data_IF_887409508368
#
_entry.id   IF_887409508368
#
_cell.length_a   1.000
_cell.length_b   1.000
_cell.length_c   1.000
_cell.angle_alpha   90.00
_cell.angle_beta   90.00
_cell.angle_gamma   90.00
#
_symmetry.space_group_name_H-M   'P 1'
#
loop_
_entity.id
_entity.type
_entity.pdbx_description
1 polymer ?
#
# COMPACT_ATOMS: atom_id res chain seq x y z
N UNK A 1 -3.81 -27.58 7.84
CA UNK A 1 -4.44 -26.01 7.35
C UNK A 1 -5.08 -25.73 8.36
N UNK A 2 -4.50 -24.60 9.16
CA UNK A 2 -4.98 -23.75 10.00
C UNK A 2 -5.52 -22.84 9.85
N UNK A 3 -7.05 -22.63 10.61
CA UNK A 3 -8.39 -22.46 10.49
C UNK A 3 -8.00 -20.92 10.14
N UNK A 4 -8.59 -20.52 8.66
CA UNK A 4 -9.19 -18.92 8.98
C UNK A 4 -9.84 -18.10 9.84
N UNK A 5 -8.91 -17.59 10.81
CA UNK A 5 -9.27 -16.41 11.61
C UNK A 5 -8.78 -15.89 12.73
N UNK A 6 -7.49 -17.25 13.26
CA UNK A 6 -7.51 -16.90 14.27
C UNK A 6 -5.64 -16.37 14.10
N UNK A 7 -5.97 -15.07 14.47
CA UNK A 7 -4.28 -13.87 14.68
C UNK A 7 -5.59 -12.59 14.55
N UNK A 8 -4.03 -11.44 14.52
CA UNK A 8 -4.20 -10.16 14.77
C UNK A 8 -4.96 -9.72 13.02
N UNK A 9 -6.09 -8.33 12.77
CA UNK A 9 -6.06 -8.04 11.70
C UNK A 9 -4.70 -7.53 10.99
N UNK A 10 -4.29 -7.74 9.73
CA UNK A 10 -3.25 -6.93 8.89
C UNK A 10 -3.87 -5.90 8.36
N UNK A 11 -2.81 -4.47 8.37
CA UNK A 11 -3.16 -3.80 7.33
C UNK A 11 -1.61 -3.49 6.82
N UNK A 12 -1.30 -3.50 5.28
CA UNK A 12 -1.06 -3.56 4.58
C UNK A 12 -0.99 -1.89 3.98
N UNK A 13 0.44 -1.93 4.20
CA UNK A 13 1.15 -0.10 3.39
C UNK A 13 2.10 -0.18 2.42
N UNK A 14 2.13 0.53 1.48
CA UNK A 14 2.82 0.82 0.40
C UNK A 14 4.17 1.44 0.95
N UNK A 15 5.23 1.59 -0.07
CA UNK A 15 6.04 2.68 0.76
C UNK A 15 6.14 4.12 0.22
N UNK A 16 6.89 3.84 -1.28
CA UNK A 16 7.03 4.71 -2.18
C UNK A 16 5.92 5.79 -3.18
N UNK A 17 5.63 6.66 -2.70
CA UNK A 17 4.61 7.92 -2.88
C UNK A 17 3.43 7.42 -1.85
N UNK A 18 3.34 6.72 -0.67
CA UNK A 18 2.32 5.93 0.17
C UNK A 18 2.88 6.53 1.41
N UNK A 19 3.61 6.24 1.63
CA UNK A 19 4.37 6.84 3.14
C UNK A 19 5.42 7.91 3.24
N UNK A 20 6.00 7.63 1.84
CA UNK A 20 7.10 8.59 1.60
C UNK A 20 7.27 9.37 0.35
N UNK A 21 7.57 10.31 0.24
CA UNK A 21 7.69 11.26 -0.69
C UNK A 21 8.61 11.01 -2.09
N UNK A 22 8.37 9.65 -2.72
CA UNK A 22 9.09 9.36 -3.46
C UNK A 22 9.87 9.95 -4.62
N UNK A 23 8.67 10.64 -5.24
CA UNK A 23 8.97 11.64 -6.63
C UNK A 23 9.62 12.74 -6.38
N UNK A 24 9.35 13.76 -5.22
CA UNK A 24 9.86 15.10 -5.01
C UNK A 24 11.76 13.84 -5.26
N UNK A 25 11.70 13.22 -3.68
CA UNK A 25 13.12 13.24 -3.81
C UNK A 25 13.96 12.29 -4.35
N UNK A 26 13.44 11.59 -5.63
CA UNK A 26 13.73 11.26 -6.76
C UNK A 26 14.22 12.30 -7.99
N UNK A 27 13.25 13.35 -8.43
CA UNK A 27 12.99 14.48 -9.05
C UNK A 27 14.59 15.73 -8.72
N UNK A 28 14.48 15.65 -7.02
CA UNK A 28 15.61 16.20 -6.56
C UNK A 28 16.91 15.73 -7.04
N UNK A 29 17.23 14.36 -6.72
CA UNK A 29 18.25 13.46 -7.25
C UNK A 29 18.40 13.43 -8.55
N UNK A 30 17.63 13.58 -9.44
CA UNK A 30 17.71 13.61 -10.47
C UNK A 30 18.28 14.45 -11.37
N UNK A 31 17.91 16.01 -11.14
CA UNK A 31 18.55 16.98 -11.06
C UNK A 31 19.78 17.31 -11.30
N UNK A 32 20.25 16.51 -9.74
CA UNK A 32 21.86 16.80 -9.37
C UNK A 32 22.49 15.40 -10.49
N UNK A 33 22.17 14.46 -10.51
CA UNK A 33 22.76 14.19 -11.43
C UNK A 33 22.75 13.64 -13.14
N UNK A 34 21.55 14.62 -13.65
CA UNK A 34 21.69 14.72 -15.02
C UNK A 34 22.15 16.06 -15.19
N UNK A 35 22.52 16.71 -14.29
CA UNK A 35 22.68 18.43 -14.64
C UNK A 35 21.65 18.88 -15.11
N UNK A 36 20.37 18.56 -14.81
CA UNK A 36 19.73 19.13 -15.42
C UNK A 36 17.92 19.71 -14.81
N UNK A 37 17.27 21.17 -14.35
CA UNK A 37 16.36 21.18 -13.79
C UNK A 37 15.27 20.41 -14.28
N UNK A 38 14.77 19.74 -12.64
CA UNK A 38 13.85 19.11 -12.71
C UNK A 38 12.29 19.46 -12.72
N UNK A 39 11.22 19.34 -13.12
CA UNK A 39 9.83 20.10 -13.13
C UNK A 39 9.43 18.94 -11.51
N UNK A 40 8.15 20.29 -10.85
CA UNK A 40 7.98 20.17 -9.73
C UNK A 40 6.79 18.87 -10.24
N UNK A 41 7.10 17.86 -8.79
CA UNK A 41 6.13 16.80 -8.72
C UNK A 41 4.68 16.72 -8.45
N UNK A 42 4.04 17.68 -7.91
CA UNK A 42 3.20 18.07 -8.06
C UNK A 42 1.98 18.71 -9.46
N UNK A 43 2.91 18.71 -10.09
CA UNK A 43 2.73 18.93 -11.59
C UNK A 43 2.75 17.78 -12.93
N UNK A 44 2.93 16.54 -12.38
CA UNK A 44 3.23 15.66 -13.32
C UNK A 44 1.67 14.96 -13.62
N UNK A 45 1.01 15.23 -14.87
CA UNK A 45 0.05 14.60 -15.44
C UNK A 45 -0.41 13.29 -15.19
N UNK A 46 -1.63 13.09 -14.70
CA UNK A 46 -2.65 11.63 -14.78
C UNK A 46 -1.72 10.65 -15.68
N UNK A 47 -1.36 9.40 -15.81
CA UNK A 47 -1.34 8.45 -16.07
C UNK A 47 0.34 8.87 -17.05
N UNK A 48 1.06 9.99 -16.90
CA UNK A 48 2.04 10.17 -17.41
C UNK A 48 3.18 9.25 -16.88
N UNK A 49 4.03 9.03 -17.90
CA UNK A 49 5.17 8.31 -17.74
C UNK A 49 6.38 9.01 -16.57
N UNK A 50 7.00 8.96 -15.95
CA UNK A 50 7.96 9.77 -15.25
C UNK A 50 8.78 10.08 -15.86
N UNK A 51 9.71 9.79 -16.78
CA UNK A 51 10.58 9.75 -17.70
C UNK A 51 10.09 11.04 -19.13
N UNK A 52 8.59 10.92 -19.44
CA UNK A 52 8.38 12.06 -20.16
C UNK A 52 7.97 13.08 -19.24
N UNK A 53 7.50 13.06 -18.16
CA UNK A 53 7.64 14.67 -17.47
C UNK A 53 8.58 15.19 -17.03
N UNK A 54 10.02 14.24 -17.11
CA UNK A 54 11.23 14.83 -16.54
C UNK A 54 12.07 14.95 -17.54
N UNK A 55 11.29 14.97 -19.07
CA UNK A 55 11.75 15.48 -19.94
C UNK A 55 13.66 14.80 -20.68
N UNK A 56 13.32 13.80 -20.08
CA UNK A 56 14.66 13.08 -20.44
C UNK A 56 13.88 11.77 -20.84
N UNK A 57 15.58 11.32 -22.25
CA UNK A 57 15.14 9.79 -22.38
C UNK A 57 14.92 8.86 -21.41
N UNK A 58 14.81 7.33 -22.21
CA UNK A 58 14.36 6.20 -20.82
C UNK A 58 15.74 5.63 -20.37
N UNK A 59 16.51 6.32 -21.25
CA UNK A 59 17.75 5.49 -21.04
C UNK A 59 18.34 6.23 -19.95
N UNK A 60 18.44 7.58 -19.77
CA UNK A 60 18.99 8.58 -18.98
C UNK A 60 18.33 8.41 -17.41
N UNK A 61 16.51 8.00 -17.73
CA UNK A 61 16.01 7.80 -16.24
C UNK A 61 16.35 6.33 -15.53
N UNK A 62 16.77 5.57 -17.14
CA UNK A 62 17.03 4.52 -15.87
C UNK A 62 18.44 4.16 -15.66
N UNK A 63 19.53 5.16 -16.07
CA UNK A 63 20.65 5.00 -15.23
C UNK A 63 20.31 5.88 -13.84
N UNK A 64 19.83 6.91 -14.25
CA UNK A 64 19.86 8.03 -12.25
C UNK A 64 18.80 7.17 -11.59
N UNK A 65 17.96 6.47 -12.17
CA UNK A 65 16.73 5.35 -11.21
C UNK A 65 17.90 4.24 -10.67
N UNK A 66 19.14 3.77 -11.46
CA UNK A 66 19.81 3.06 -10.58
C UNK A 66 20.90 3.51 -9.92
N UNK A 67 21.40 4.79 -10.08
CA UNK A 67 22.53 5.57 -9.19
C UNK A 67 21.54 6.17 -7.85
N UNK A 68 20.26 6.42 -8.44
CA UNK A 68 19.18 6.63 -6.77
C UNK A 68 19.27 5.45 -5.88
N UNK A 69 18.96 4.13 -6.43
CA UNK A 69 19.25 2.77 -5.42
C UNK A 69 20.43 2.14 -5.22
N UNK A 70 21.10 2.58 -6.28
CA UNK A 70 22.68 2.05 -5.79
C UNK A 70 23.61 2.71 -4.75
N UNK A 71 22.82 4.30 -4.64
CA UNK A 71 23.81 4.89 -3.75
C UNK A 71 22.83 5.35 -2.52
N UNK A 72 21.87 4.40 -2.03
CA UNK A 72 20.88 4.40 -0.73
C UNK A 72 20.11 5.58 -0.78
N UNK A 73 19.75 6.23 -1.86
CA UNK A 73 19.27 7.30 -1.51
C UNK A 73 17.73 7.06 -0.90
N UNK A 74 17.41 6.11 -0.77
CA UNK A 74 16.16 5.33 -0.30
C UNK A 74 16.12 5.91 0.88
N UNK A 75 16.99 5.94 1.72
CA UNK A 75 17.13 5.60 3.33
C UNK A 75 16.94 7.05 3.36
N UNK A 76 16.80 8.14 2.58
CA UNK A 76 16.69 9.36 3.61
C UNK A 76 15.86 10.10 2.51
N UNK A 77 14.68 9.33 1.69
CA UNK A 77 13.58 9.57 1.45
C UNK A 77 12.82 10.24 2.43
N UNK A 78 12.34 11.67 2.62
CA UNK A 78 11.07 12.31 3.75
C UNK A 78 9.43 11.48 4.14
N UNK A 79 9.08 10.89 4.52
CA UNK A 79 8.23 10.66 5.18
C UNK A 79 7.21 11.15 4.61
N UNK A 80 6.30 11.35 4.80
CA UNK A 80 4.70 12.38 4.03
C UNK A 80 4.15 12.44 6.43
N UNK A 81 3.58 13.76 6.44
CA UNK A 81 3.12 13.53 7.47
C UNK A 81 2.08 12.66 8.05
N UNK A 82 2.44 12.22 8.89
CA UNK A 82 1.56 11.17 10.05
C UNK A 82 2.02 9.89 9.45
N UNK A 83 2.70 10.22 8.60
CA UNK A 83 3.10 8.28 8.71
C UNK A 83 3.73 7.17 9.56
N UNK A 84 4.57 7.91 10.69
CA UNK A 84 4.56 7.47 12.50
C UNK A 84 3.22 7.28 13.09
N UNK A 85 2.21 8.01 12.80
CA UNK A 85 1.78 8.17 14.28
C UNK A 85 0.31 7.28 12.96
N UNK A 86 -0.32 7.33 11.69
CA UNK A 86 -0.59 6.26 11.30
C UNK A 86 -0.49 4.52 11.91
N UNK A 87 0.82 4.35 11.37
CA UNK A 87 1.65 2.96 12.10
C UNK A 87 1.30 2.80 13.36
N UNK A 88 1.38 3.50 14.51
CA UNK A 88 1.35 3.55 15.86
C UNK A 88 -0.09 3.47 15.95
N UNK A 89 -1.01 4.43 15.68
CA UNK A 89 -2.24 3.98 15.50
C UNK A 89 -3.40 2.62 15.06
N UNK A 90 -3.00 2.10 13.79
CA UNK A 90 -3.37 0.64 13.61
C UNK A 90 -2.35 -0.24 14.75
N UNK A 91 -1.22 0.18 15.13
CA UNK A 91 -1.06 -1.11 16.40
C UNK A 91 -1.69 -1.14 17.50
N UNK A 92 -2.12 0.64 17.77
CA UNK A 92 -2.66 0.80 18.98
C UNK A 92 -4.45 0.19 18.91
N UNK A 93 -4.85 0.10 17.44
CA UNK A 93 -6.00 -0.49 17.45
C UNK A 93 -6.22 -2.12 17.11
N UNK A 94 -4.97 -2.45 17.73
CA UNK A 94 -5.06 -3.92 17.80
C UNK A 94 -4.78 -5.20 16.52
N UNK A 95 -3.95 -4.00 15.45
CA UNK A 95 -3.60 -4.89 14.44
C UNK A 95 -2.25 -4.84 13.97
N UNK A 96 -1.86 -5.82 13.28
CA UNK A 96 -0.35 -5.96 12.55
C UNK A 96 -0.33 -4.76 11.53
N UNK A 97 0.85 -3.91 11.23
CA UNK A 97 1.35 -3.25 10.22
C UNK A 97 2.53 -4.40 9.17
N UNK A 98 1.56 -4.24 8.18
CA UNK A 98 2.74 -5.03 7.16
C UNK A 98 3.07 -4.35 5.96
N UNK A 99 4.56 -3.76 5.82
CA UNK A 99 4.88 -2.76 4.88
C UNK A 99 5.06 -3.72 3.50
N UNK A 100 4.41 -3.24 2.04
CA UNK A 100 4.19 -4.52 1.22
C UNK A 100 4.60 -2.91 0.01
N UNK A 101 5.66 -3.44 -0.57
CA UNK A 101 6.82 -2.79 -1.06
C UNK A 101 7.06 -3.62 -2.34
N UNK A 102 6.81 -2.87 -3.86
CA UNK A 102 7.71 -2.91 -5.03
C UNK A 102 9.21 -3.13 -5.18
N UNK A 103 9.97 -2.40 -4.19
CA UNK A 103 11.31 -2.20 -4.62
C UNK A 103 11.99 -3.73 -4.71
N UNK A 104 13.06 -3.30 -5.54
CA UNK A 104 13.38 -4.52 -6.46
C UNK A 104 14.68 -5.14 -5.13
N UNK A 105 14.35 -5.53 -4.04
CA UNK A 105 14.80 -6.30 -3.54
C UNK A 105 15.98 -7.54 -3.61
N UNK A 106 15.94 -8.38 -4.55
CA UNK A 106 16.58 -9.10 -5.24
C UNK A 106 17.54 -8.40 -6.40
N UNK A 107 17.32 -7.65 -6.92
CA UNK A 107 18.65 -6.80 -7.71
C UNK A 107 19.57 -6.37 -7.40
N UNK A 108 19.34 -5.72 -5.96
CA UNK A 108 20.01 -4.94 -5.48
C UNK A 108 20.09 -5.02 -3.51
N UNK A 109 21.48 -5.59 -3.19
CA UNK A 109 21.48 -5.96 -2.00
C UNK A 109 21.28 -4.80 -1.32
N UNK A 110 21.55 -3.75 -1.99
CA UNK A 110 21.52 -2.80 -0.60
C UNK A 110 19.70 -2.03 -0.17
N UNK A 111 18.54 -2.81 -1.30
CA UNK A 111 17.52 -2.26 -1.21
C UNK A 111 16.41 -2.44 0.27
N UNK A 112 16.45 -3.84 0.68
CA UNK A 112 15.92 -4.53 2.05
C UNK A 112 16.69 -3.79 2.78
N UNK A 113 18.13 -3.37 3.48
CA UNK A 113 18.98 -2.64 4.73
C UNK A 113 18.25 -1.15 4.19
N UNK A 114 18.31 -0.57 3.12
CA UNK A 114 18.17 0.85 3.34
C UNK A 114 16.42 0.93 3.64
N UNK A 115 15.69 0.40 2.64
CA UNK A 115 14.38 -0.15 3.43
C UNK A 115 13.80 0.13 5.08
N UNK A 116 14.69 -0.73 5.54
CA UNK A 116 14.28 -0.94 7.22
C UNK A 116 15.36 0.37 7.71
N UNK A 117 16.37 1.27 7.25
CA UNK A 117 17.37 2.37 7.83
C UNK A 117 15.77 3.20 7.74
N UNK A 118 15.34 3.23 6.29
CA UNK A 118 14.35 4.55 6.14
C UNK A 118 12.78 4.27 7.40
N UNK A 119 12.24 3.11 7.15
CA UNK A 119 11.53 2.89 8.63
C UNK A 119 11.91 2.95 9.79
N UNK A 120 13.18 2.41 10.31
CA UNK A 120 13.50 2.78 11.65
C UNK A 120 14.04 4.61 11.77
N UNK A 121 14.19 5.25 10.93
CA UNK A 121 14.73 6.78 10.91
C UNK A 121 13.06 7.70 11.18
N UNK A 122 12.42 7.10 10.11
CA UNK A 122 10.61 7.77 10.33
C UNK A 122 10.08 7.09 11.08
N UNK A 123 10.12 6.17 12.06
CA UNK A 123 9.60 5.68 13.35
C UNK A 123 8.11 5.24 13.29
N UNK A 124 8.55 4.67 11.94
CA UNK A 124 7.58 3.78 11.11
C UNK A 124 7.70 2.10 12.03
N UNK A 125 6.43 1.62 12.55
CA UNK A 125 5.78 0.57 12.83
C UNK A 125 5.76 -0.38 12.47
N UNK A 126 5.82 -1.60 12.46
CA UNK A 126 6.03 -2.60 11.15
C UNK A 126 5.98 -4.33 11.93
N UNK A 127 5.49 -4.50 11.86
CA UNK A 127 5.26 -6.63 11.97
C UNK A 127 6.18 -7.55 10.70
N UNK A 128 5.72 -7.13 9.66
CA UNK A 128 6.54 -7.78 8.51
C UNK A 128 6.91 -6.63 7.31
N UNK A 129 7.35 -6.98 6.47
CA UNK A 129 7.70 -6.30 5.38
C UNK A 129 7.76 -7.77 4.00
N UNK A 130 6.88 -7.25 3.25
CA UNK A 130 6.83 -8.15 1.73
C UNK A 130 7.20 -7.15 0.42
N UNK A 131 8.25 -7.83 -0.30
CA UNK A 131 8.91 -6.88 -1.36
C UNK A 131 8.50 -8.21 -2.79
N UNK A 132 8.67 -7.14 -3.57
CA UNK A 132 8.44 -7.34 -5.00
C UNK A 132 6.89 -6.91 -5.79
N UNK A 133 7.17 -7.67 -7.24
CA UNK A 133 5.81 -6.97 -7.80
C UNK A 133 4.40 -7.88 -7.70
N UNK A 134 5.26 -8.87 -7.11
CA UNK A 134 3.91 -9.49 -6.48
C UNK A 134 3.68 -9.52 -4.99
N UNK A 135 3.58 -8.59 -4.26
CA UNK A 135 3.49 -8.28 -2.94
C UNK A 135 2.20 -8.57 -2.72
N UNK A 136 1.25 -8.11 -3.07
CA UNK A 136 -0.43 -8.43 -2.87
C UNK A 136 -0.73 -9.48 -3.14
N UNK A 137 0.07 -10.59 -4.33
CA UNK A 137 -0.29 -12.20 -4.14
C UNK A 137 0.31 -12.48 -3.19
N UNK A 138 1.44 -12.66 -2.37
CA UNK A 138 2.21 -13.02 -1.57
C UNK A 138 1.40 -12.12 0.50
N UNK A 139 0.97 -11.13 0.04
CA UNK A 139 -0.12 -10.76 1.02
C UNK A 139 -1.36 -11.89 1.27
N UNK A 140 -2.02 -11.92 0.32
CA UNK A 140 -2.93 -12.69 0.18
C UNK A 140 -2.49 -14.29 0.87
N UNK A 141 -1.16 -14.94 0.31
CA UNK A 141 -0.71 -16.20 0.72
C UNK A 141 -0.46 -16.39 1.92
N UNK A 142 0.26 -15.34 2.68
CA UNK A 142 0.76 -15.23 3.95
C UNK A 142 -0.81 -14.61 4.90
N UNK A 143 -1.43 -14.00 4.76
CA UNK A 143 -2.40 -13.00 5.37
C UNK A 143 -3.76 -13.81 5.43
N UNK A 144 -4.08 -13.74 4.16
CA UNK A 144 -5.66 -14.65 3.65
C UNK A 144 -6.43 -13.22 4.21
N UNK A 145 -7.31 -14.38 4.92
CA UNK A 145 -8.82 -13.74 5.62
C UNK A 145 -8.32 -12.60 6.85
N UNK A 146 -7.22 -12.48 7.50
CA UNK A 146 -6.80 -11.35 8.32
C UNK A 146 -5.93 -10.12 7.80
N UNK A 147 -6.34 -10.06 6.32
CA UNK A 147 -6.04 -8.44 5.58
C UNK A 147 -7.60 -7.69 5.91
N UNK A 148 -7.27 -6.62 6.55
CA UNK A 148 -8.89 -5.54 6.93
C UNK A 148 -8.12 -4.47 5.94
N UNK A 149 -7.35 -3.92 5.92
CA UNK A 149 -7.20 -2.42 4.62
C UNK A 149 -5.73 -2.79 4.29
N UNK A 150 -5.62 -2.24 2.83
CA UNK A 150 -4.44 -2.04 1.77
C UNK A 150 -4.50 -0.72 1.88
N UNK A 151 -3.35 0.27 1.25
CA UNK A 151 -3.08 1.66 1.31
C UNK A 151 -1.98 1.24 -0.01
N UNK A 152 -2.14 2.13 -1.05
CA UNK A 152 -1.21 2.20 -1.96
C UNK A 152 -1.47 3.32 -2.98
N UNK A 153 -0.52 3.72 -3.68
CA UNK A 153 -0.56 4.93 -4.04
C UNK A 153 -0.79 4.35 -6.15
N UNK A 154 0.01 3.34 -6.32
CA UNK A 154 0.01 3.10 -7.59
C UNK A 154 -1.44 2.87 -7.75
N UNK A 155 -2.48 2.82 -9.31
CA UNK A 155 -2.78 2.08 -9.86
C UNK A 155 -3.43 1.26 -10.01
N UNK A 156 -1.77 0.38 -10.88
CA UNK A 156 -1.86 -0.95 -10.84
C UNK A 156 -1.93 -1.68 -9.67
N UNK A 157 -1.44 -0.99 -8.59
CA UNK A 157 -1.62 -2.07 -7.55
C UNK A 157 -2.83 -1.97 -6.80
N UNK A 158 -3.35 -0.60 -6.96
CA UNK A 158 -4.83 -0.51 -6.55
C UNK A 158 -5.98 -1.72 -7.42
N UNK A 159 -5.66 -1.56 -8.39
CA UNK A 159 -6.30 -2.24 -9.30
C UNK A 159 -5.95 -4.18 -8.80
N UNK A 160 -4.92 -4.61 -8.59
CA UNK A 160 -4.39 -5.90 -7.95
C UNK A 160 -5.14 -6.26 -7.26
N UNK A 161 -4.80 -5.07 -6.07
CA UNK A 161 -5.25 -5.22 -4.65
C UNK A 161 -6.69 -5.62 -4.61
N UNK A 162 -7.70 -5.23 -5.61
CA UNK A 162 -9.11 -5.18 -5.54
C UNK A 162 -9.54 -6.62 -6.32
N UNK A 163 -8.55 -6.88 -7.33
CA UNK A 163 -8.96 -8.26 -7.74
C UNK A 163 -8.47 -9.84 -7.11
N UNK A 164 -7.27 -9.16 -6.18
CA UNK A 164 -6.92 -10.54 -5.22
C UNK A 164 -8.11 -10.71 -4.12
N UNK A 165 -8.60 -8.89 -3.60
CA UNK A 165 -9.63 -9.47 -2.25
C UNK A 165 -10.75 -8.48 -2.85
N UNK A 166 -11.38 -9.72 -3.40
CA UNK A 166 -13.03 -8.95 -4.43
C UNK A 166 -13.66 -8.21 -2.99
N UNK A 167 -14.27 -7.40 -2.72
CA UNK A 167 -15.37 -7.31 -1.85
C UNK A 167 -16.78 -7.62 -3.25
N UNK A 168 -17.20 -8.13 -3.17
CA UNK A 168 -18.25 -8.75 -3.69
C UNK A 168 -19.73 -8.31 -2.75
N UNK A 169 -20.58 -7.02 -3.48
CA UNK A 169 -21.79 -6.61 -3.29
C UNK A 169 -22.25 -7.12 -4.51
N UNK A 170 -22.86 -8.11 -4.97
CA UNK A 170 -23.81 -9.20 -5.51
C UNK A 170 -25.36 -9.64 -5.21
N UNK A 171 -25.65 -9.99 -5.99
CA UNK A 171 -27.36 -10.22 -5.80
C UNK A 171 -27.59 -11.62 -6.23
N UNK A 172 -28.18 -12.59 -5.80
CA UNK A 172 -28.38 -14.00 -6.49
C UNK A 172 -29.51 -13.59 -7.48
N UNK A 173 -29.24 -13.64 -8.85
CA UNK A 173 -29.58 -13.81 -10.35
C UNK A 173 -31.22 -14.17 -10.08
N UNK A 174 -31.54 -15.28 -9.29
CA UNK A 174 -32.73 -15.93 -9.22
C UNK A 174 -33.76 -14.96 -8.36
N UNK A 175 -33.46 -14.54 -7.44
CA UNK A 175 -33.95 -13.94 -6.57
C UNK A 175 -34.17 -12.80 -5.94
N UNK A 176 -32.98 -11.80 -7.05
CA UNK A 176 -32.86 -10.66 -6.44
C UNK A 176 -32.28 -10.30 -5.28
N UNK A 177 -32.09 -11.57 -4.27
CA UNK A 177 -31.57 -11.05 -2.92
C UNK A 177 -30.46 -11.32 -2.59
N UNK A 178 -29.61 -9.84 -1.78
CA UNK A 178 -28.43 -9.43 -1.82
C UNK A 178 -27.49 -10.51 -1.03
N UNK A 179 -26.79 -10.80 -2.07
CA UNK A 179 -25.59 -12.22 -1.20
C UNK A 179 -25.25 -11.81 -0.01
N UNK A 180 -25.07 -12.51 1.20
CA UNK A 180 -24.51 -12.00 2.21
C UNK A 180 -23.34 -11.45 2.35
N UNK A 181 -22.94 -10.48 2.06
CA UNK A 181 -21.35 -9.86 1.72
C UNK A 181 -19.96 -10.70 2.93
N UNK A 182 -19.41 -10.78 2.27
CA UNK A 182 -18.21 -11.06 3.44
C UNK A 182 -17.54 -10.04 2.74
N UNK A 183 -17.29 -9.14 3.90
CA UNK A 183 -16.59 -7.78 3.68
C UNK A 183 -15.36 -8.08 3.39
N UNK A 184 -14.68 -7.98 2.68
CA UNK A 184 -13.52 -7.55 1.95
C UNK A 184 -12.84 -6.75 3.03
N UNK A 185 -11.23 -6.41 2.61
CA UNK A 185 -10.23 -5.40 3.14
C UNK A 185 -11.10 -3.92 2.38
N UNK A 186 -10.65 -3.14 3.38
CA UNK A 186 -10.74 -1.67 2.65
C UNK A 186 -9.53 -1.58 1.83
N UNK A 187 -9.87 -1.45 0.39
CA UNK A 187 -8.75 -0.56 -0.58
C UNK A 187 -8.80 0.62 -0.51
N UNK A 188 -7.56 1.19 -0.65
CA UNK A 188 -7.75 2.41 -0.49
C UNK A 188 -6.53 2.98 -1.16
N UNK A 189 -6.96 3.88 -2.37
CA UNK A 189 -5.69 4.80 -2.93
C UNK A 189 -5.41 5.92 -2.48
N UNK A 190 -4.41 6.07 -1.95
CA UNK A 190 -3.74 7.26 -1.70
C UNK A 190 -3.43 7.99 -3.07
N UNK A 191 -3.86 9.20 -2.51
CA UNK A 191 -4.24 10.71 -3.51
C UNK A 191 -2.70 11.00 -3.71
N UNK A 192 -2.58 11.52 -5.13
CA UNK A 192 -1.45 11.62 -5.73
C UNK A 192 -1.44 12.25 -7.11
N UNK A 193 -0.77 13.09 -7.55
CA UNK A 193 -1.22 14.26 -8.63
C UNK A 193 -1.10 13.05 -10.06
N UNK A 194 -0.19 12.14 -10.35
CA UNK A 194 -0.08 11.11 -11.53
C UNK A 194 -1.79 9.67 -11.57
N UNK A 195 -2.46 9.89 -10.33
CA UNK A 195 -3.37 8.89 -10.03
C UNK A 195 -4.72 9.76 -10.08
N UNK A 196 -5.11 10.42 -10.59
CA UNK A 196 -6.15 11.50 -10.23
C UNK A 196 -7.28 11.21 -11.35
N UNK A 197 -6.46 10.06 -12.39
CA UNK A 197 -7.35 9.38 -13.65
C UNK A 197 -8.25 8.52 -13.21
N UNK A 198 -7.88 8.08 -11.96
CA UNK A 198 -8.86 6.75 -11.26
C UNK A 198 -9.80 6.94 -10.38
N UNK A 199 -10.79 6.43 -10.40
CA UNK A 199 -12.25 6.87 -9.70
C UNK A 199 -12.14 5.62 -8.39
N UNK A 200 -11.83 5.30 -7.44
CA UNK A 200 -11.60 4.34 -6.24
C UNK A 200 -12.17 4.52 -5.45
N UNK A 201 -13.53 3.04 -5.16
CA UNK A 201 -14.36 3.70 -3.89
C UNK A 201 -13.78 4.19 -2.63
N UNK A 202 -12.49 3.93 -2.60
CA UNK A 202 -11.98 4.86 -1.32
C UNK A 202 -10.85 5.62 -1.83
N UNK A 203 -10.59 7.26 -2.07
CA UNK A 203 -9.01 7.48 -1.92
C UNK A 203 -9.09 8.46 -0.98
N UNK A 204 -7.51 8.61 -0.14
CA UNK A 204 -7.36 8.83 1.00
C UNK A 204 -6.14 10.26 0.08
N UNK A 205 -6.90 11.21 1.00
CA UNK A 205 -5.78 12.61 0.42
C UNK A 205 -5.15 12.93 1.81
N UNK A 206 -5.06 12.56 2.69
CA UNK A 206 -4.11 12.25 3.79
C UNK A 206 -3.62 11.39 4.11
N UNK A 207 -2.80 11.08 4.73
CA UNK A 207 -2.47 9.70 5.99
C UNK A 207 -3.46 9.96 7.03
N UNK A 208 -3.93 11.16 7.65
CA UNK A 208 -5.28 11.10 8.18
C UNK A 208 -6.39 10.34 8.15
N UNK A 209 -6.75 10.68 6.90
CA UNK A 209 -7.65 10.41 6.18
C UNK A 209 -7.66 9.07 5.84
N UNK A 210 -6.52 8.46 5.43
CA UNK A 210 -6.19 7.00 5.18
C UNK A 210 -6.91 6.23 6.50
N UNK A 211 -6.27 6.94 7.91
CA UNK A 211 -6.43 6.35 9.07
C UNK A 211 -8.10 5.79 9.22
N UNK A 212 -8.53 7.00 8.42
CA UNK A 212 -10.29 6.87 9.23
C UNK A 212 -10.97 5.55 8.41
N UNK A 213 -10.77 5.56 6.79
CA UNK A 213 -10.72 4.49 6.15
C UNK A 213 -10.77 3.36 6.90
N UNK A 214 -9.10 3.06 6.99
CA UNK A 214 -8.27 1.58 7.36
C UNK A 214 -9.17 1.78 9.24
N UNK A 215 -9.34 2.05 10.03
CA UNK A 215 -10.23 1.72 10.70
C UNK A 215 -11.36 1.08 10.80
N UNK A 216 -12.16 1.87 9.53
CA UNK A 216 -13.53 1.02 9.04
C UNK A 216 -13.44 -0.29 8.95
N UNK A 217 -12.51 -0.35 8.12
CA UNK A 217 -12.01 -1.39 7.30
C UNK A 217 -11.27 -2.88 8.55
N UNK A 218 -10.43 -2.10 9.63
CA UNK A 218 -10.10 -3.03 11.17
C UNK A 218 -11.92 -3.37 11.47
N UNK A 219 -13.07 -2.47 11.86
CA UNK A 219 -14.36 -2.51 12.20
C UNK A 219 -14.85 -3.46 11.13
N UNK A 220 -14.95 -3.68 10.20
CA UNK A 220 -15.57 -4.52 9.27
C UNK A 220 -15.15 -6.14 9.46
N UNK A 221 -13.95 -6.30 9.16
CA UNK A 221 -12.96 -7.31 9.68
C UNK A 221 -13.54 -7.85 11.19
N UNK A 222 -13.61 -6.93 12.15
CA UNK A 222 -14.03 -7.50 13.37
C UNK A 222 -15.79 -8.28 13.46
N UNK A 223 -16.49 -7.50 12.65
CA UNK A 223 -18.12 -7.31 12.90
C UNK A 223 -17.80 -9.00 12.43
N UNK A 224 -17.64 -9.47 11.06
CA UNK A 224 -17.19 -10.68 10.44
C UNK A 224 -16.81 -11.69 11.00
N UNK A 225 -15.76 -11.67 12.13
CA UNK A 225 -15.15 -12.96 13.00
C UNK A 225 -16.24 -12.85 13.78
N UNK A 226 -16.63 -12.21 14.40
CA UNK A 226 -17.40 -12.28 15.76
C UNK A 226 -19.02 -13.60 15.17
N UNK A 227 -19.14 -12.93 13.53
CA UNK A 227 -20.63 -13.74 12.60
C UNK A 227 -19.95 -14.81 12.48
N UNK A 228 -19.04 -15.21 12.21
CA UNK A 228 -18.23 -16.50 12.00
C UNK A 228 -18.24 -17.51 13.27
N UNK A 229 -17.81 -16.46 13.86
CA UNK A 229 -17.55 -17.45 15.57
C UNK A 229 -18.85 -18.04 16.06
N UNK A 230 -19.87 -17.52 16.14
CA UNK A 230 -21.19 -17.37 16.28
C UNK A 230 -21.65 -18.48 16.05
N UNK A 231 -21.93 -18.76 14.38
CA UNK A 231 -22.60 -19.78 13.77
C UNK A 231 -21.69 -21.27 14.25
N UNK A 232 -20.23 -21.08 14.42
CA UNK A 232 -19.81 -22.37 14.77
C UNK A 232 -20.08 -23.46 16.10
N UNK A 233 -20.43 -22.02 17.06
CA UNK A 233 -21.17 -22.46 18.46
C UNK A 233 -22.40 -23.19 18.00
N UNK A 234 -23.26 -22.56 17.32
CA UNK A 234 -24.57 -23.20 17.11
C UNK A 234 -24.74 -24.33 16.39
N UNK A 235 -23.89 -24.72 15.61
CA UNK A 235 -23.75 -26.18 14.77
C UNK A 235 -23.18 -27.65 16.04
N UNK A 236 -22.70 -27.26 17.31
CA UNK A 236 -22.17 -28.24 17.93
C UNK A 236 -23.18 -29.24 18.65
N UNK A 237 -23.62 -30.26 18.64
CA UNK A 237 -24.82 -31.17 19.18
C UNK A 237 -24.49 -31.34 20.91
#
# INVERSE_FOLDING_TARGET
>A
MRGNGEGKPVVALDVDGTLGDYHRHFLWFAEQYLDKPMPDAQTINPGERLHRFMGVSLANYRAAKLAFRQGGFKRWMPAYPYASELTTSVRRAGAEVWICTTRPYLRLDNIDPDTREWLRRNNIKYDAVLFGEDKYKELKRQAGGRVAAILDDLPEMYYEANRLFPTWTGYIEETGEPIPLKPGPAIILRDQPYNQHVTPLRRALTLEDAWEHIRHGLASWRAVQRTSGVDLRRQRP
#
